data_IF_586363325585
#
_entry.id   IF_586363325585
#
_cell.length_a   1.000
_cell.length_b   1.000
_cell.length_c   1.000
_cell.angle_alpha   90.00
_cell.angle_beta   90.00
_cell.angle_gamma   90.00
#
_symmetry.space_group_name_H-M   'P 1'
#
loop_
_entity.id
_entity.type
_entity.pdbx_description
1 polymer ?
#
# COMPACT_ATOMS: atom_id res chain seq x y z
N UNK A 1 26.28 -13.47 82.92
CA UNK A 1 27.63 -13.98 82.73
C UNK A 1 28.13 -14.65 81.60
N UNK A 2 28.33 -14.08 80.60
CA UNK A 2 29.72 -14.41 79.81
C UNK A 2 30.01 -15.36 78.33
N UNK A 3 30.79 -14.80 77.67
CA UNK A 3 31.51 -15.82 76.75
C UNK A 3 30.42 -16.39 75.68
N UNK A 4 30.65 -15.89 74.43
CA UNK A 4 31.57 -16.32 73.28
C UNK A 4 32.18 -17.28 72.74
N UNK A 5 31.85 -17.56 71.19
CA UNK A 5 32.57 -17.53 69.99
C UNK A 5 33.18 -19.00 69.91
N UNK A 6 33.21 -19.63 68.79
CA UNK A 6 33.66 -19.57 67.37
C UNK A 6 32.87 -20.97 66.59
N UNK A 7 32.32 -20.50 65.35
CA UNK A 7 33.07 -20.70 64.15
C UNK A 7 33.07 -22.24 63.37
N UNK A 8 32.59 -22.48 62.13
CA UNK A 8 32.41 -23.40 61.40
C UNK A 8 31.85 -23.92 60.10
N UNK A 9 32.54 -23.04 59.59
CA UNK A 9 32.11 -22.78 58.17
C UNK A 9 31.88 -23.89 56.79
N UNK A 10 31.15 -24.29 56.29
CA UNK A 10 31.38 -25.19 54.73
C UNK A 10 30.65 -24.67 53.82
N UNK A 11 31.30 -24.29 52.61
CA UNK A 11 31.04 -23.97 51.28
C UNK A 11 30.33 -24.29 50.83
N UNK A 12 29.19 -23.19 50.16
CA UNK A 12 28.10 -23.64 49.65
C UNK A 12 28.65 -23.33 48.20
N UNK A 13 28.74 -24.63 47.24
CA UNK A 13 29.07 -24.59 45.96
C UNK A 13 28.23 -25.15 45.13
N UNK A 14 27.05 -23.93 44.91
CA UNK A 14 26.42 -24.04 43.75
C UNK A 14 26.36 -23.10 42.28
N UNK A 15 26.62 -24.81 41.80
CA UNK A 15 26.69 -24.55 40.07
C UNK A 15 25.68 -23.85 39.54
N UNK A 16 25.59 -22.61 39.38
CA UNK A 16 24.01 -21.89 38.20
C UNK A 16 24.59 -21.98 36.97
N UNK A 17 23.41 -22.60 36.61
CA UNK A 17 23.35 -22.38 35.17
C UNK A 17 22.87 -21.33 34.39
N UNK A 18 23.48 -20.71 33.99
CA UNK A 18 23.42 -19.55 33.07
C UNK A 18 22.87 -19.59 32.39
N UNK A 19 21.72 -20.11 31.62
CA UNK A 19 20.87 -20.46 30.83
C UNK A 19 21.10 -19.08 29.98
N UNK A 20 21.79 -18.55 28.95
CA UNK A 20 21.71 -17.33 27.83
C UNK A 20 21.09 -18.42 26.64
N UNK A 21 20.08 -17.65 26.99
CA UNK A 21 18.81 -18.13 25.54
C UNK A 21 18.73 -16.47 25.23
N UNK A 22 19.46 -16.01 24.25
CA UNK A 22 19.67 -14.62 23.48
C UNK A 22 18.16 -14.59 23.34
N UNK A 23 17.86 -13.18 23.63
CA UNK A 23 16.38 -12.27 23.28
C UNK A 23 16.98 -11.92 21.42
N UNK A 24 16.45 -12.88 20.78
CA UNK A 24 16.15 -12.27 19.85
C UNK A 24 15.11 -10.99 19.49
N UNK A 25 15.75 -9.92 19.93
CA UNK A 25 15.30 -8.46 19.78
C UNK A 25 14.39 -8.33 18.08
N UNK A 26 12.91 -8.52 19.04
CA UNK A 26 11.67 -7.89 17.99
C UNK A 26 11.99 -6.66 18.04
N UNK A 27 12.71 -6.70 16.54
CA UNK A 27 12.70 -4.95 16.17
C UNK A 27 11.35 -4.16 16.13
N UNK A 28 11.55 -3.73 17.04
CA UNK A 28 10.23 -2.44 17.06
C UNK A 28 10.28 -1.61 16.00
N UNK A 29 9.53 -2.33 14.64
CA UNK A 29 9.84 -1.60 13.75
C UNK A 29 8.56 -0.91 14.12
N UNK A 30 8.26 0.31 14.39
CA UNK A 30 7.19 1.58 14.99
C UNK A 30 6.70 1.82 13.78
N UNK A 31 5.71 1.86 13.27
CA UNK A 31 5.20 1.19 11.98
C UNK A 31 5.40 2.76 11.11
N UNK A 32 6.72 2.80 10.03
CA UNK A 32 6.81 3.21 9.46
C UNK A 32 5.99 3.67 7.98
N UNK A 33 4.98 4.61 8.58
CA UNK A 33 4.32 5.31 7.29
C UNK A 33 4.62 5.93 6.50
N UNK A 34 4.86 4.84 4.86
CA UNK A 34 5.63 6.07 3.70
C UNK A 34 4.48 6.87 3.37
N UNK A 35 4.84 7.76 2.22
CA UNK A 35 3.86 8.87 1.61
C UNK A 35 3.89 8.43 0.26
N UNK A 36 2.42 9.11 0.10
CA UNK A 36 1.85 8.99 -1.33
C UNK A 36 2.32 10.02 -1.63
N UNK A 37 2.80 9.78 -3.34
CA UNK A 37 3.83 11.06 -3.65
C UNK A 37 2.60 11.02 -5.27
N UNK A 38 1.47 10.61 -5.64
CA UNK A 38 1.11 10.83 -6.83
C UNK A 38 1.56 10.78 -8.45
N UNK A 39 0.85 10.10 -9.14
CA UNK A 39 1.11 8.97 -10.35
C UNK A 39 2.29 10.40 -11.05
N UNK A 40 2.47 11.45 -11.38
CA UNK A 40 2.86 12.52 -11.73
C UNK A 40 4.43 11.93 -11.36
N UNK A 41 4.79 12.03 -10.34
CA UNK A 41 5.99 11.32 -9.48
C UNK A 41 6.49 10.48 -10.35
N UNK A 42 6.20 9.03 -10.27
CA UNK A 42 5.89 7.90 -11.28
C UNK A 42 6.37 8.35 -12.73
N UNK A 43 5.31 8.95 -13.01
CA UNK A 43 5.67 9.10 -14.60
C UNK A 43 6.43 9.88 -14.96
N UNK A 44 7.61 10.92 -14.23
CA UNK A 44 9.25 11.16 -14.46
C UNK A 44 9.87 10.31 -15.01
N UNK A 45 9.80 8.68 -14.46
CA UNK A 45 10.85 8.25 -14.84
C UNK A 45 9.77 7.14 -15.77
N UNK A 46 8.62 6.53 -15.73
CA UNK A 46 8.21 5.34 -15.96
C UNK A 46 6.97 5.84 -17.42
N UNK A 47 7.60 6.41 -18.13
CA UNK A 47 7.24 6.73 -19.73
C UNK A 47 7.51 6.22 -20.70
N UNK A 48 8.56 5.55 -20.64
CA UNK A 48 9.04 5.32 -22.04
C UNK A 48 8.61 3.36 -22.24
N UNK A 49 8.74 3.31 -23.99
CA UNK A 49 8.89 1.77 -23.91
C UNK A 49 9.81 0.89 -23.36
N UNK A 50 10.66 0.98 -23.33
CA UNK A 50 11.47 0.53 -22.44
C UNK A 50 11.58 0.10 -21.68
N UNK A 51 10.70 1.16 -20.21
CA UNK A 51 10.51 0.68 -19.00
C UNK A 51 8.62 -0.15 -19.07
N UNK A 52 8.20 -0.24 -19.85
CA UNK A 52 6.83 -0.90 -20.11
C UNK A 52 5.45 0.47 -20.34
N UNK A 53 5.70 1.76 -20.92
CA UNK A 53 5.06 2.59 -21.34
C UNK A 53 3.86 2.85 -19.79
N UNK A 54 3.98 2.89 -18.54
CA UNK A 54 3.55 2.16 -17.76
C UNK A 54 2.30 3.64 -17.45
N UNK A 55 3.18 5.38 -17.70
CA UNK A 55 2.18 6.09 -17.14
C UNK A 55 1.18 6.19 -18.76
N UNK A 56 1.53 6.03 -19.84
CA UNK A 56 0.42 6.32 -20.70
C UNK A 56 -0.42 4.83 -20.74
N UNK A 57 -0.31 4.00 -20.28
CA UNK A 57 -1.58 2.96 -19.96
C UNK A 57 -2.47 3.17 -18.76
N UNK A 58 -1.95 3.60 -17.83
CA UNK A 58 -2.47 4.36 -16.61
C UNK A 58 -3.83 5.43 -17.02
N UNK A 59 -2.53 6.29 -17.72
CA UNK A 59 -3.07 7.47 -18.54
C UNK A 59 -4.68 7.22 -18.98
N UNK A 60 -4.57 6.71 -20.04
CA UNK A 60 -5.46 5.51 -20.75
C UNK A 60 -6.83 4.87 -20.15
N UNK A 61 -6.09 4.55 -19.30
CA UNK A 61 -7.43 3.50 -18.40
C UNK A 61 -8.19 4.08 -17.73
N UNK A 62 -9.47 3.12 -17.33
CA UNK A 62 -10.84 4.01 -16.32
C UNK A 62 -10.31 4.42 -14.98
N UNK A 63 -8.76 3.34 -14.68
CA UNK A 63 -8.44 3.96 -13.10
C UNK A 63 -7.91 5.12 -13.11
N UNK A 64 -7.52 5.89 -14.42
CA UNK A 64 -7.19 7.85 -14.22
C UNK A 64 -8.37 8.27 -14.18
N UNK A 65 -9.37 7.91 -14.66
CA UNK A 65 -10.62 8.35 -14.87
C UNK A 65 -11.91 8.11 -13.36
N UNK A 66 -11.29 7.27 -12.59
CA UNK A 66 -12.26 6.49 -11.78
C UNK A 66 -13.12 7.29 -10.48
N UNK A 67 -12.38 8.77 -10.31
CA UNK A 67 -13.13 9.74 -9.52
C UNK A 67 -14.22 10.37 -10.61
N UNK A 68 -13.61 10.60 -11.56
CA UNK A 68 -14.49 11.12 -12.54
C UNK A 68 -15.55 10.77 -12.78
N UNK A 69 -15.89 9.45 -12.69
CA UNK A 69 -16.89 8.76 -12.88
C UNK A 69 -18.04 8.89 -11.51
N UNK A 70 -17.18 9.19 -9.95
CA UNK A 70 -18.34 9.55 -8.91
C UNK A 70 -18.58 11.43 -9.28
N UNK A 71 -18.47 12.06 -10.04
CA UNK A 71 -18.51 13.74 -10.05
C UNK A 71 -20.06 13.25 -10.78
N UNK A 72 -20.68 12.46 -11.60
CA UNK A 72 -22.11 12.29 -12.14
C UNK A 72 -23.16 12.29 -11.50
N UNK A 73 -24.36 12.84 -12.32
CA UNK A 73 -25.71 13.24 -11.73
C UNK A 73 -26.01 11.73 -11.39
N UNK A 74 -25.81 10.61 -12.26
CA UNK A 74 -25.89 9.42 -11.96
C UNK A 74 -25.39 8.55 -10.75
N UNK A 75 -24.09 9.04 -9.94
CA UNK A 75 -23.20 8.74 -9.63
C UNK A 75 -23.69 9.15 -7.89
N UNK A 76 -23.92 10.18 -7.84
CA UNK A 76 -25.18 10.98 -6.92
C UNK A 76 -26.05 10.45 -6.46
N UNK A 77 -27.02 10.14 -7.54
CA UNK A 77 -28.40 9.22 -6.87
C UNK A 77 -28.52 7.92 -6.79
N UNK A 78 -26.91 7.18 -7.37
CA UNK A 78 -26.76 5.98 -6.55
C UNK A 78 -26.31 6.03 -5.03
N UNK A 79 -25.93 6.95 -5.13
CA UNK A 79 -25.08 7.30 -3.84
C UNK A 79 -26.63 7.78 -2.50
N UNK A 80 -27.25 8.63 -2.90
CA UNK A 80 -28.68 8.71 -2.49
C UNK A 80 -29.51 7.39 -2.58
N UNK A 81 -29.52 6.27 -3.64
CA UNK A 81 -30.24 5.37 -3.40
C UNK A 81 -29.80 4.71 -2.18
N UNK A 82 -28.60 4.62 -1.98
CA UNK A 82 -27.98 3.82 -1.22
C UNK A 82 -27.85 4.26 0.48
N UNK A 83 -28.78 5.53 0.87
CA UNK A 83 -28.84 6.20 1.79
C UNK A 83 -27.61 7.21 2.15
N UNK A 84 -26.87 8.00 1.44
CA UNK A 84 -25.85 8.46 1.75
C UNK A 84 -26.60 10.16 1.33
N UNK A 85 -25.82 10.53 2.40
CA UNK A 85 -26.11 12.20 2.47
C UNK A 85 -25.67 13.02 1.60
N UNK A 86 -24.41 12.95 1.17
CA UNK A 86 -23.13 13.32 0.46
C UNK A 86 -22.95 13.24 -1.06
N UNK A 87 -22.37 14.27 -1.82
CA UNK A 87 -22.33 13.57 -2.75
C UNK A 87 -21.68 11.90 -3.46
N UNK A 88 -22.00 11.12 -4.42
CA UNK A 88 -20.77 10.36 -4.37
C UNK A 88 -19.48 10.50 -4.39
N UNK A 89 -18.99 11.56 -5.25
CA UNK A 89 -17.12 12.23 -4.94
C UNK A 89 -16.49 12.31 -3.62
N UNK A 90 -17.71 12.57 -2.43
CA UNK A 90 -17.28 12.95 -1.58
C UNK A 90 -18.06 11.80 -0.57
N UNK A 91 -18.24 10.69 -0.62
CA UNK A 91 -18.95 10.02 -0.25
C UNK A 91 -17.36 8.71 0.30
N UNK A 92 -17.37 7.92 1.38
CA UNK A 92 -16.03 7.80 1.69
C UNK A 92 -16.18 6.11 1.18
N UNK A 93 -17.45 5.62 0.98
CA UNK A 93 -17.49 3.80 0.10
C UNK A 93 -17.40 4.05 -1.04
N UNK A 94 -17.84 5.05 -1.94
CA UNK A 94 -17.35 5.18 -3.32
C UNK A 94 -15.91 5.58 -3.43
N UNK A 95 -15.29 6.13 -2.55
CA UNK A 95 -13.92 6.71 -2.82
C UNK A 95 -13.14 5.45 -2.82
N UNK A 96 -13.61 4.75 -1.89
CA UNK A 96 -12.74 3.37 -1.41
C UNK A 96 -12.32 2.45 -2.38
N UNK A 97 -13.15 2.71 -3.77
CA UNK A 97 -12.36 2.02 -4.77
C UNK A 97 -12.23 3.58 -6.36
N UNK A 98 -12.56 4.15 -5.96
CA UNK A 98 -12.19 5.24 -6.93
C UNK A 98 -11.15 5.88 -6.94
N UNK A 99 -10.38 6.18 -5.66
CA UNK A 99 -9.63 7.12 -5.90
C UNK A 99 -8.05 6.34 -5.00
N UNK A 100 -6.91 6.96 -5.16
CA UNK A 100 -6.08 6.41 -4.22
C UNK A 100 -6.14 7.11 -2.93
N UNK A 101 -5.46 6.29 -1.98
CA UNK A 101 -5.23 7.15 -0.47
C UNK A 101 -6.62 8.29 -0.01
N UNK A 102 -7.72 7.51 -0.35
CA UNK A 102 -9.27 7.94 0.37
C UNK A 102 -8.77 8.20 1.76
N UNK A 103 -8.63 7.15 2.48
CA UNK A 103 -8.35 6.94 3.94
C UNK A 103 -6.61 6.99 4.28
N UNK A 104 -6.56 8.08 3.79
CA UNK A 104 -5.33 8.55 4.23
C UNK A 104 -4.72 10.02 4.80
N UNK A 105 -4.05 10.16 6.00
CA UNK A 105 -3.95 11.28 6.59
C UNK A 105 -3.29 12.35 5.38
N UNK A 106 -3.46 13.48 5.52
CA UNK A 106 -3.54 14.61 4.70
C UNK A 106 -1.87 14.82 4.76
N UNK A 107 -0.96 14.41 5.82
CA UNK A 107 0.56 14.56 6.08
C UNK A 107 1.18 13.94 5.51
N UNK A 108 0.37 12.37 5.21
CA UNK A 108 1.22 11.36 3.98
C UNK A 108 0.76 11.61 2.56
N UNK A 109 0.31 12.69 2.61
CA UNK A 109 0.13 12.76 0.60
C UNK A 109 0.95 13.95 0.45
N UNK A 110 1.90 13.84 -0.25
CA UNK A 110 2.79 14.70 -1.17
C UNK A 110 2.23 16.26 -1.55
N UNK A 111 2.98 16.86 -2.29
CA UNK A 111 1.85 18.37 -2.70
C UNK A 111 1.82 18.21 -3.97
N UNK A 112 1.81 17.03 -4.44
CA UNK A 112 1.78 16.83 -6.10
C UNK A 112 0.60 15.74 -6.05
N UNK A 113 0.19 14.94 -4.83
CA UNK A 113 -0.73 14.03 -4.53
C UNK A 113 -2.04 14.51 -4.86
N UNK A 114 -3.27 14.48 -5.76
CA UNK A 114 -4.36 14.58 -5.81
C UNK A 114 -5.58 13.42 -5.77
N UNK A 115 -6.27 13.58 -5.71
CA UNK A 115 -7.43 12.20 -5.39
C UNK A 115 -8.06 12.17 -6.60
N UNK A 116 -8.34 13.47 -7.09
CA UNK A 116 -8.86 13.63 -8.64
C UNK A 116 -8.09 13.16 -9.79
N UNK A 117 -7.08 12.61 -9.58
CA UNK A 117 -6.35 11.55 -10.37
C UNK A 117 -7.18 10.27 -10.19
N UNK A 118 -7.93 9.60 -9.68
CA UNK A 118 -8.76 8.62 -9.41
C UNK A 118 -7.85 7.32 -9.09
N UNK A 119 -7.72 6.47 -9.59
CA UNK A 119 -7.43 4.98 -8.93
C UNK A 119 -5.56 5.25 -9.66
N UNK A 120 -4.46 5.62 -8.47
CA UNK A 120 -3.28 5.66 -9.05
C UNK A 120 -2.12 4.81 -9.03
N UNK A 121 -1.10 4.55 -9.46
CA UNK A 121 0.10 3.95 -9.36
C UNK A 121 -0.10 3.19 -7.99
N UNK A 122 -0.38 3.95 -7.10
CA UNK A 122 0.07 3.72 -5.68
C UNK A 122 -0.91 2.88 -5.12
N UNK A 123 -1.90 2.94 -5.66
CA UNK A 123 -2.88 1.94 -5.23
C UNK A 123 -2.47 0.64 -5.44
N UNK A 124 -1.95 0.14 -6.35
CA UNK A 124 -1.23 -1.34 -6.70
C UNK A 124 -0.14 -1.12 -6.24
N UNK A 125 0.82 -0.34 -5.85
CA UNK A 125 2.30 -0.22 -6.27
C UNK A 125 2.54 0.17 -4.48
N UNK A 126 1.75 0.53 -3.97
CA UNK A 126 2.36 1.06 -2.83
C UNK A 126 2.73 2.54 -2.51
N UNK A 127 2.67 3.35 -1.61
CA UNK A 127 3.18 4.41 -0.87
C UNK A 127 4.75 4.60 -1.40
N UNK A 128 4.79 5.13 -2.51
CA UNK A 128 5.82 5.71 -3.52
C UNK A 128 6.93 6.86 -2.58
N UNK A 129 7.19 7.59 -1.15
CA UNK A 129 7.88 8.43 -1.08
C UNK A 129 9.33 8.09 -0.79
N UNK A 130 9.27 6.39 -0.59
CA UNK A 130 10.84 6.38 -0.35
C UNK A 130 11.10 4.94 -1.45
N UNK A 131 10.64 4.13 -1.88
CA UNK A 131 11.09 3.02 -3.00
C UNK A 131 11.32 3.99 -4.22
N UNK A 132 10.85 4.78 -4.36
CA UNK A 132 10.68 5.93 -5.75
C UNK A 132 12.61 5.92 -6.09
N UNK A 133 13.46 6.18 -5.05
CA UNK A 133 14.60 6.43 -4.90
C UNK A 133 15.54 5.23 -5.20
N UNK A 134 15.25 4.62 -5.06
CA UNK A 134 15.59 2.83 -4.64
C UNK A 134 15.36 1.38 -5.82
N UNK A 135 14.21 2.12 -6.49
CA UNK A 135 13.80 0.93 -7.48
C UNK A 135 14.40 -0.05 -8.18
N UNK A 136 15.35 0.65 -8.99
CA UNK A 136 16.86 -0.38 -9.29
C UNK A 136 17.03 -1.26 -8.27
N UNK A 137 17.01 -1.53 -7.00
CA UNK A 137 17.07 -2.62 -5.64
C UNK A 137 15.35 -2.99 -5.78
N UNK A 138 15.46 -4.34 -6.11
CA UNK A 138 13.39 -4.70 -5.87
C UNK A 138 13.59 -4.53 -4.56
N UNK A 139 14.11 -5.37 -3.60
CA UNK A 139 13.81 -6.23 -2.26
C UNK A 139 14.32 -4.55 -1.43
N UNK A 140 15.18 -4.04 -1.81
CA UNK A 140 15.35 -1.81 -1.00
C UNK A 140 14.02 -1.71 -1.32
N UNK A 141 13.40 -1.44 -2.38
CA UNK A 141 12.52 -0.96 -2.90
C UNK A 141 11.00 -1.88 -1.86
N UNK A 142 11.00 -2.49 -1.85
CA UNK A 142 10.12 -3.19 -1.09
C UNK A 142 10.17 -3.33 0.30
N UNK A 143 11.68 -3.26 0.65
CA UNK A 143 11.52 -3.00 1.98
C UNK A 143 11.05 -1.07 2.59
N UNK A 144 11.14 -0.26 1.48
CA UNK A 144 10.88 0.94 1.66
C UNK A 144 9.22 1.36 1.00
N UNK A 145 8.28 0.00 0.94
CA UNK A 145 6.76 0.42 0.58
C UNK A 145 6.40 0.19 -0.36
N UNK A 146 7.50 -0.22 -1.53
CA UNK A 146 7.07 -1.10 -2.76
C UNK A 146 6.22 -2.59 -3.01
N UNK A 147 4.96 -2.46 -2.98
CA UNK A 147 3.94 -3.73 -3.08
C UNK A 147 4.16 -4.72 -4.66
N UNK A 148 4.08 -5.66 -4.43
CA UNK A 148 4.15 -6.45 -5.46
C UNK A 148 2.81 -7.49 -4.99
N UNK A 149 1.90 -7.70 -5.81
CA UNK A 149 1.34 -8.82 -5.33
C UNK A 149 1.14 -10.00 -5.97
N UNK A 150 1.92 -10.97 -5.55
CA UNK A 150 1.71 -12.64 -5.66
C UNK A 150 0.74 -13.09 -6.24
N UNK A 151 -0.59 -12.71 -5.96
CA UNK A 151 -2.27 -12.70 -6.38
C UNK A 151 -2.64 -11.46 -6.78
N UNK A 152 -2.85 -11.26 -7.57
CA UNK A 152 -3.27 -9.93 -8.56
C UNK A 152 -4.42 -9.89 -8.44
N UNK A 153 -5.37 -11.48 -9.07
CA UNK A 153 -6.40 -10.76 -9.00
C UNK A 153 -7.29 -11.17 -8.14
N UNK A 154 -6.79 -11.70 -6.77
CA UNK A 154 -7.17 -11.36 -5.16
C UNK A 154 -7.32 -9.75 -5.47
N UNK A 155 -6.10 -9.25 -5.15
CA UNK A 155 -5.66 -8.08 -5.10
C UNK A 155 -7.08 -6.82 -6.22
N UNK A 156 -7.16 -7.00 -7.65
CA UNK A 156 -8.04 -7.00 -8.13
C UNK A 156 -9.31 -6.90 -8.01
N UNK A 157 -9.66 -7.69 -7.50
CA UNK A 157 -11.44 -8.26 -6.96
C UNK A 157 -11.68 -7.67 -5.88
N UNK A 158 -10.54 -6.74 -5.01
CA UNK A 158 -10.84 -6.23 -3.56
C UNK A 158 -11.94 -5.23 -3.95
N UNK A 159 -11.72 -4.07 -5.51
CA UNK A 159 -12.47 -3.49 -5.77
C UNK A 159 -13.71 -3.97 -7.02
N UNK A 160 -12.94 -4.85 -7.70
CA UNK A 160 -14.06 -5.15 -8.52
C UNK A 160 -14.96 -6.59 -8.13
N UNK A 161 -15.94 -6.00 -7.29
CA UNK A 161 -16.47 -7.09 -6.70
C UNK A 161 -18.60 -6.49 -6.37
N UNK A 162 -18.90 -7.38 -5.80
CA UNK A 162 -20.80 -6.75 -5.54
C UNK A 162 -20.55 -5.51 -4.42
N UNK A 163 -19.35 -4.91 -3.70
CA UNK A 163 -19.70 -3.91 -2.92
C UNK A 163 -19.89 -2.83 -4.22
N UNK A 164 -19.27 -2.64 -5.27
CA UNK A 164 -19.87 -1.83 -5.95
C UNK A 164 -21.28 -1.60 -6.79
N UNK A 165 -22.18 -0.73 -6.22
CA UNK A 165 -23.30 -0.68 -7.19
C UNK A 165 -23.79 -1.33 -8.09
N UNK A 166 -23.06 -0.93 -9.30
CA UNK A 166 -22.89 -1.05 -10.57
C UNK A 166 -22.27 -1.96 -11.30
N UNK A 167 -22.05 -3.26 -10.20
CA UNK A 167 -20.57 -4.65 -10.71
C UNK A 167 -21.44 -5.14 -11.27
N UNK A 168 -21.22 -5.92 -12.80
CA UNK A 168 -21.46 -6.72 -13.52
C UNK A 168 -20.49 -8.07 -13.86
N UNK A 169 -20.11 -8.01 -13.03
CA UNK A 169 -18.76 -9.33 -13.38
C UNK A 169 -17.97 -8.39 -13.48
N UNK A 170 -16.07 -9.43 -13.28
CA UNK A 170 -15.00 -9.45 -14.05
C UNK A 170 -14.27 -10.13 -14.39
N UNK A 171 -13.78 -9.72 -15.74
CA UNK A 171 -12.79 -10.97 -16.48
C UNK A 171 -11.46 -10.33 -16.08
N UNK A 172 -10.86 -11.34 -14.92
CA UNK A 172 -9.99 -10.75 -14.94
C UNK A 172 -8.77 -10.73 -15.84
N UNK A 173 -8.62 -11.50 -16.86
CA UNK A 173 -7.93 -11.69 -17.68
C UNK A 173 -7.59 -10.47 -18.85
N UNK A 174 -8.69 -10.66 -19.12
CA UNK A 174 -9.62 -9.24 -20.19
C UNK A 174 -8.89 -8.05 -19.57
N UNK A 175 -9.62 -7.56 -18.36
CA UNK A 175 -8.88 -6.40 -17.98
C UNK A 175 -7.74 -6.18 -17.42
N UNK A 176 -6.52 -7.35 -16.90
CA UNK A 176 -5.36 -7.24 -16.61
C UNK A 176 -4.54 -6.75 -17.56
N UNK A 177 -5.22 -7.61 -18.97
CA UNK A 177 -4.24 -7.55 -20.57
C UNK A 177 -4.63 -5.63 -20.61
N UNK A 178 -5.15 -4.84 -20.07
CA UNK A 178 -5.43 -3.66 -20.57
C UNK A 178 -4.50 -2.54 -19.87
N UNK A 179 -4.32 -3.13 -18.64
CA UNK A 179 -3.43 -2.35 -17.41
C UNK A 179 -1.86 -2.83 -17.48
N UNK A 180 -1.98 -4.41 -17.55
CA UNK A 180 -0.49 -4.59 -17.77
C UNK A 180 0.88 -3.71 -18.23
N UNK A 181 1.89 -4.13 -18.04
CA UNK A 181 2.65 -3.02 -18.24
C UNK A 181 4.33 -3.53 -17.67
N UNK A 182 3.97 -4.29 -17.74
CA UNK A 182 5.85 -5.44 -17.49
C UNK A 182 6.98 -4.69 -18.77
N UNK A 183 8.47 -4.16 -17.85
CA UNK A 183 9.33 -3.69 -18.82
C UNK A 183 9.28 -5.29 -19.43
N UNK A 184 9.25 -4.76 -20.97
CA UNK A 184 9.89 -5.44 -22.07
C UNK A 184 11.02 -6.49 -21.49
N UNK A 185 11.09 -7.63 -21.94
CA UNK A 185 12.14 -8.56 -21.77
C UNK A 185 13.55 -8.43 -22.68
N UNK A 186 13.07 -7.87 -23.96
CA UNK A 186 14.20 -7.33 -24.75
C UNK A 186 14.85 -5.56 -24.39
N UNK A 187 14.22 -5.17 -23.24
CA UNK A 187 15.03 -3.85 -23.04
C UNK A 187 15.64 -3.81 -21.78
N UNK A 188 16.16 -5.32 -20.94
CA UNK A 188 16.87 -5.60 -19.93
C UNK A 188 18.26 -5.21 -20.60
#
# INVERSE_FOLDING_TARGET
MLHRLIAGSILLGSIGFFSLTANAQDKDTGDKKFGYVGAERCGMCHKTEKQGKQLSIWKESKHSQAYKTLQSEEADKIAKDKGFTSKAADTKECLACHVSGYDVDASLKGAKFKMEDGVQCETCHGPGSEYQKVMKNRDEAMAKGLVVHKDKEKFCTGCHNSKSPTFKGFDYDKYWAKISHMIPKDTK
#
